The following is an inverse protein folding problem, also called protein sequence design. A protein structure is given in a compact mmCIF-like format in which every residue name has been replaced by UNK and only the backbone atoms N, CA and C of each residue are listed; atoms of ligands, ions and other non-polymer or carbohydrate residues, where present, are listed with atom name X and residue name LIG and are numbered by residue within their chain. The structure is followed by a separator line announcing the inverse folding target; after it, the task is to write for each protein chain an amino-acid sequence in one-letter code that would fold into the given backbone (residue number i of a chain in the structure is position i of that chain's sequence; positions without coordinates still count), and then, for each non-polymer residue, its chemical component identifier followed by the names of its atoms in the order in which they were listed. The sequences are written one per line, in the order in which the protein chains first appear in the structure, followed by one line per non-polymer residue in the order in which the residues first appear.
data_IF_178770456203
#
_entry.id   IF_178770456203
#
_cell.length_a   1.000
_cell.length_b   1.000
_cell.length_c   1.000
_cell.angle_alpha   90.00
_cell.angle_beta   90.00
_cell.angle_gamma   90.00
#
_symmetry.space_group_name_H-M   'P 1'
#
loop_
_entity.id
_entity.type
_entity.pdbx_description
1 polymer ?
#
# COMPACT_ATOMS: atom_id res chain seq x y z
N UNK A 1 2.81 -20.50 6.85
CA UNK A 1 3.09 -19.23 6.37
C UNK A 1 1.88 -19.06 5.62
N UNK A 2 1.25 -17.97 6.13
CA UNK A 2 -0.19 -17.93 5.57
C UNK A 2 -0.16 -16.71 4.66
N UNK A 3 -0.84 -15.98 3.46
CA UNK A 3 -1.39 -15.72 2.69
C UNK A 3 -1.43 -14.00 2.86
N UNK A 4 -1.59 -13.80 3.92
CA UNK A 4 -1.10 -12.79 5.08
C UNK A 4 0.58 -12.39 5.83
N UNK A 5 0.78 -13.68 5.96
CA UNK A 5 2.75 -13.54 5.94
C UNK A 5 3.57 -12.95 4.94
N UNK A 6 3.03 -13.34 3.89
CA UNK A 6 3.65 -13.55 2.27
C UNK A 6 3.20 -11.95 1.84
N UNK A 7 2.42 -10.97 2.05
CA UNK A 7 2.06 -9.68 1.94
C UNK A 7 2.78 -9.22 2.60
N UNK A 8 3.13 -9.36 4.49
CA UNK A 8 3.74 -8.53 4.99
C UNK A 8 5.71 -8.68 4.66
N UNK A 9 5.91 -9.69 4.39
CA UNK A 9 7.05 -10.16 4.00
C UNK A 9 7.55 -9.25 2.36
N UNK A 10 6.15 -9.38 1.72
CA UNK A 10 6.69 -8.83 0.34
C UNK A 10 6.48 -7.02 0.64
N UNK A 11 6.00 -6.82 1.36
CA UNK A 11 5.95 -5.23 1.99
C UNK A 11 7.37 -4.79 2.54
N UNK A 12 7.68 -4.99 3.45
CA UNK A 12 9.13 -5.65 3.95
C UNK A 12 10.60 -5.47 2.94
N UNK A 13 9.96 -6.22 2.23
CA UNK A 13 11.17 -6.57 0.79
C UNK A 13 11.25 -5.15 0.08
N UNK A 14 9.96 -4.56 -0.39
CA UNK A 14 10.03 -3.72 -1.11
C UNK A 14 10.64 -2.30 -0.79
N UNK A 15 10.27 -2.41 0.78
CA UNK A 15 10.96 -1.21 1.54
C UNK A 15 12.50 -1.25 1.43
N UNK A 16 13.32 -2.80 1.76
CA UNK A 16 14.52 -3.13 2.08
C UNK A 16 15.26 -2.84 0.67
N UNK A 17 14.70 -3.00 -0.46
CA UNK A 17 14.93 -3.09 -2.11
C UNK A 17 15.25 -1.07 -2.04
N UNK A 18 14.10 -0.83 -1.52
CA UNK A 18 14.21 1.04 -1.84
C UNK A 18 15.31 1.16 -1.21
N UNK A 19 15.31 1.08 0.67
CA UNK A 19 16.88 1.55 1.33
C UNK A 19 18.30 0.93 0.49
N UNK A 20 18.00 -0.50 0.05
CA UNK A 20 19.47 -0.90 -0.88
C UNK A 20 19.49 -0.47 -2.37
N UNK A 21 18.45 0.44 -3.15
CA UNK A 21 18.72 0.91 -4.31
C UNK A 21 19.89 2.33 -4.58
N UNK A 22 19.93 3.12 -3.07
CA UNK A 22 21.30 3.91 -2.89
C UNK A 22 20.51 5.28 -3.46
N UNK A 23 19.52 5.76 -3.53
CA UNK A 23 19.24 7.38 -3.70
C UNK A 23 19.28 7.97 -3.25
N UNK A 24 18.27 7.45 -1.80
CA UNK A 24 17.92 8.11 -1.00
C UNK A 24 17.16 7.39 0.62
N UNK A 25 17.12 7.42 1.89
CA UNK A 25 16.80 6.85 2.40
C UNK A 25 15.08 7.20 2.75
N UNK A 26 14.58 6.02 2.44
CA UNK A 26 12.74 5.84 2.56
C UNK A 26 12.31 6.76 3.93
N UNK A 27 12.86 7.32 4.85
CA UNK A 27 12.87 8.13 5.77
C UNK A 27 12.74 9.34 5.20
N UNK A 28 13.44 10.18 4.89
CA UNK A 28 13.91 11.26 3.81
C UNK A 28 13.13 11.96 2.83
N UNK A 29 12.90 10.91 1.75
CA UNK A 29 11.72 11.01 0.89
C UNK A 29 10.32 10.82 1.13
N UNK A 30 10.23 10.44 2.42
CA UNK A 30 8.75 10.67 3.55
C UNK A 30 8.53 11.57 3.69
N UNK A 31 9.91 12.65 4.72
CA UNK A 31 9.88 13.83 5.16
C UNK A 31 9.46 15.12 3.87
N UNK A 32 10.34 14.89 2.77
CA UNK A 32 9.75 15.57 1.82
C UNK A 32 8.34 15.37 1.51
N UNK A 33 7.97 14.54 1.04
CA UNK A 33 6.97 14.29 0.42
C UNK A 33 5.79 14.95 1.30
N UNK A 34 5.65 14.70 2.74
CA UNK A 34 5.07 15.20 3.95
C UNK A 34 5.04 16.84 4.12
N UNK A 35 6.12 17.34 3.49
CA UNK A 35 6.40 19.11 3.15
C UNK A 35 5.31 19.37 2.26
N UNK A 36 5.82 18.95 0.86
CA UNK A 36 5.21 19.07 -0.32
C UNK A 36 3.48 18.64 0.26
N UNK A 37 2.72 17.82 0.49
CA UNK A 37 1.69 17.29 0.35
C UNK A 37 1.19 16.70 1.82
N UNK A 38 1.26 17.44 2.83
CA UNK A 38 0.82 17.28 4.49
C UNK A 38 -0.29 16.63 4.63
N UNK A 39 -1.77 17.11 3.93
CA UNK A 39 -2.93 16.14 3.94
C UNK A 39 -2.59 14.84 3.33
N UNK A 40 -1.95 14.57 2.51
CA UNK A 40 -2.00 13.47 1.45
C UNK A 40 -1.25 12.15 2.58
N UNK A 41 -0.20 12.56 2.89
CA UNK A 41 1.19 11.96 3.83
C UNK A 41 0.35 10.96 4.93
N UNK A 42 -0.49 12.12 5.59
CA UNK A 42 -1.35 11.93 7.02
C UNK A 42 -2.35 10.51 6.29
N UNK A 43 -3.43 11.34 5.10
CA UNK A 43 -4.40 10.50 4.83
C UNK A 43 -4.16 9.06 4.57
N UNK A 44 -3.58 8.90 3.38
CA UNK A 44 -2.70 7.72 3.03
C UNK A 44 -2.87 6.62 3.79
N UNK A 45 -1.83 6.66 4.86
CA UNK A 45 -0.90 5.80 6.14
C UNK A 45 -2.40 5.44 7.04
N UNK A 46 -3.34 6.57 7.27
CA UNK A 46 -4.40 5.94 7.85
C UNK A 46 -5.77 5.16 7.27
N UNK A 47 -5.86 5.70 6.11
CA UNK A 47 -6.85 4.60 5.37
C UNK A 47 -6.40 3.49 4.52
N UNK A 48 -5.09 3.18 4.84
CA UNK A 48 -4.12 2.32 4.69
C UNK A 48 -4.52 1.23 6.08
N UNK A 49 -4.65 1.56 7.20
CA UNK A 49 -4.65 1.39 8.65
C UNK A 49 -5.77 0.85 8.51
N UNK A 50 -6.89 1.98 8.28
CA UNK A 50 -8.51 1.31 8.07
C UNK A 50 -8.88 0.50 7.67
N UNK A 51 -8.28 0.72 6.03
CA UNK A 51 -8.52 -0.55 5.55
C UNK A 51 -8.17 -2.20 5.63
N UNK A 52 -6.96 -2.44 6.52
CA UNK A 52 -6.12 -3.68 6.78
C UNK A 52 -7.08 -4.13 8.10
N UNK A 53 -7.39 -2.96 9.02
CA UNK A 53 -8.21 -3.34 10.11
C UNK A 53 -9.90 -3.90 9.47
N UNK A 54 -10.15 -3.38 8.47
CA UNK A 54 -11.63 -3.99 7.97
C UNK A 54 -12.32 -2.67 8.72
N UNK A 55 -12.20 -1.33 8.70
CA UNK A 55 -12.83 0.03 9.60
C UNK A 55 -13.33 1.02 8.73
N UNK A 56 -13.13 0.47 7.33
CA UNK A 56 -14.25 0.91 6.19
C UNK A 56 -15.31 0.29 5.88
N UNK A 57 -16.46 1.09 5.71
CA UNK A 57 -17.53 0.71 4.86
C UNK A 57 -17.27 0.32 3.31
N UNK A 58 -17.25 -0.28 2.47
CA UNK A 58 -16.72 -1.04 1.08
C UNK A 58 -17.03 0.24 0.32
N UNK A 59 -18.14 1.01 0.46
CA UNK A 59 -18.47 2.35 -0.62
C UNK A 59 -17.48 3.53 0.01
N UNK A 60 -16.75 3.60 1.26
CA UNK A 60 -15.42 4.54 1.32
C UNK A 60 -14.17 4.24 1.06
N UNK A 61 -14.10 2.52 1.30
CA UNK A 61 -12.91 2.37 0.74
C UNK A 61 -12.42 1.84 -0.37
N UNK A 62 -11.30 3.40 -0.63
CA UNK A 62 -11.18 2.99 -2.20
C UNK A 62 -9.92 1.64 -2.63
N UNK A 63 -9.49 1.24 -1.66
CA UNK A 63 -8.34 -0.03 -1.77
C UNK A 63 -8.98 -1.30 -1.73
N UNK A 64 -10.31 -1.45 -1.60
CA UNK A 64 -11.70 -2.48 -1.97
C UNK A 64 -11.48 -2.31 -3.39
N UNK A 65 -12.14 -1.77 -4.07
CA UNK A 65 -11.87 -1.27 -5.35
C UNK A 65 -10.92 -1.42 -6.09
N UNK A 66 -9.66 -1.77 -6.10
CA UNK A 66 -8.33 -1.59 -6.92
C UNK A 66 -7.91 -3.56 -6.20
N UNK A 67 -8.24 -4.04 -5.37
CA UNK A 67 -8.65 -5.27 -5.11
C UNK A 67 -9.41 -6.47 -6.41
N UNK A 68 -10.74 -5.43 -6.63
CA UNK A 68 -11.83 -5.91 -7.69
C UNK A 68 -11.30 -5.94 -8.93
N UNK A 69 -10.68 -5.28 -9.33
CA UNK A 69 -9.97 -4.02 -10.79
C UNK A 69 -8.58 -5.87 -10.85
N UNK A 70 -8.60 -5.64 -9.70
CA UNK A 70 -7.02 -6.81 -10.23
C UNK A 70 -7.66 -8.23 -9.84
N UNK A 71 -8.85 -8.72 -9.33
CA UNK A 71 -9.61 -10.01 -9.38
C UNK A 71 -10.00 -9.90 -11.37
N UNK A 72 -10.58 -8.71 -11.76
CA UNK A 72 -10.73 -8.98 -12.93
C UNK A 72 -9.64 -9.20 -14.16
N UNK A 73 -8.72 -8.84 -14.05
CA UNK A 73 -7.83 -8.99 -14.84
C UNK A 73 -7.14 -10.41 -14.43
N UNK A 74 -7.07 -10.64 -13.80
CA UNK A 74 -6.95 -12.07 -13.34
C UNK A 74 -7.70 -13.37 -14.08
N UNK A 75 -8.85 -12.49 -14.16
CA UNK A 75 -9.86 -13.79 -14.60
C UNK A 75 -10.21 -13.69 -16.08
N UNK A 76 -9.72 -12.58 -17.22
CA UNK A 76 -9.72 -11.99 -17.94
C UNK A 76 -8.29 -12.92 -19.03
N UNK A 77 -7.64 -12.66 -18.28
CA UNK A 77 -5.76 -14.26 -18.39
C UNK A 77 -5.99 -14.94 -18.19
N UNK A 78 -7.24 -15.60 -17.72
CA UNK A 78 -7.17 -17.79 -17.56
C UNK A 78 -8.33 -17.74 -18.63
N UNK A 79 -9.15 -17.36 -18.91
CA UNK A 79 -10.14 -17.38 -20.31
C UNK A 79 -9.51 -18.01 -21.31
#
# INVERSE_FOLDING_TARGET
MTTGDAAWAALAAGIALYEASGHELMTDAWRRYLIIHPILARIVPLVVAFHLNGWLPWWVDPIHGIGWLGSLLKGFFRG
#
